data_IF_773910195192
#
_entry.id   IF_773910195192
#
_cell.length_a   1.000
_cell.length_b   1.000
_cell.length_c   1.000
_cell.angle_alpha   90.00
_cell.angle_beta   90.00
_cell.angle_gamma   90.00
#
_symmetry.space_group_name_H-M   'P 1'
#
loop_
_entity.id
_entity.type
_entity.pdbx_description
1 polymer ?
#
# COMPACT_ATOMS: atom_id res chain seq x y z
N UNK A 1 -4.66 -18.31 4.92
CA UNK A 1 -3.68 -17.24 4.36
C UNK A 1 -3.44 -16.49 5.95
N UNK A 2 -2.40 -16.02 5.75
CA UNK A 2 -2.10 -15.26 7.81
C UNK A 2 -1.68 -13.86 7.45
N UNK A 3 -2.60 -13.02 8.25
CA UNK A 3 -2.51 -12.22 7.95
C UNK A 3 -2.71 -11.23 6.63
N UNK A 4 -4.20 -11.68 5.75
CA UNK A 4 -3.68 -10.99 4.45
C UNK A 4 -3.89 -9.23 4.82
N UNK A 5 -3.00 -8.84 3.89
CA UNK A 5 -2.75 -7.58 4.36
C UNK A 5 -3.70 -6.03 3.89
N UNK A 6 -3.70 -6.68 3.01
CA UNK A 6 -4.69 -5.53 2.51
C UNK A 6 -6.17 -5.56 2.58
N UNK A 7 -6.84 -6.87 3.25
CA UNK A 7 -7.89 -7.49 4.08
C UNK A 7 -7.71 -6.54 5.63
N UNK A 8 -6.72 -7.10 6.19
CA UNK A 8 -6.17 -6.44 7.27
C UNK A 8 -6.39 -5.13 7.75
N UNK A 9 -5.60 -4.04 6.37
CA UNK A 9 -6.27 -2.74 6.76
C UNK A 9 -7.44 -1.80 7.17
N UNK A 10 -8.87 -3.23 7.12
CA UNK A 10 -10.07 -2.49 7.70
C UNK A 10 -10.19 -3.65 8.96
N UNK A 11 -9.74 -4.36 9.23
CA UNK A 11 -10.08 -5.01 10.71
C UNK A 11 -9.10 -4.78 11.93
N UNK A 12 -7.74 -4.28 11.88
CA UNK A 12 -6.36 -3.75 12.64
C UNK A 12 -7.32 -2.77 13.48
N UNK A 13 -8.42 -2.05 13.21
CA UNK A 13 -8.68 -1.26 14.18
C UNK A 13 -9.60 -1.85 15.65
N UNK A 14 -9.93 -3.09 15.48
CA UNK A 14 -9.89 -3.32 16.48
C UNK A 14 -9.08 -3.91 17.20
N UNK A 15 -7.88 -4.46 16.41
CA UNK A 15 -6.47 -4.81 17.34
C UNK A 15 -5.58 -3.89 17.98
N UNK A 16 -6.15 -3.04 17.33
CA UNK A 16 -5.43 -1.45 18.09
C UNK A 16 -5.57 -0.94 19.34
N UNK A 17 -6.99 -0.76 19.00
CA UNK A 17 -8.03 -0.39 20.07
C UNK A 17 -8.02 -1.51 21.54
N UNK A 18 -7.86 -3.20 20.99
CA UNK A 18 -7.92 -3.70 22.10
C UNK A 18 -7.03 -4.20 22.59
N UNK A 19 -6.10 -4.82 21.62
CA UNK A 19 -4.53 -5.81 21.81
C UNK A 19 -3.46 -4.96 21.01
N UNK A 20 -3.03 -3.77 21.13
CA UNK A 20 -2.08 -2.68 20.95
C UNK A 20 -0.79 -3.14 20.32
N UNK A 21 -0.73 -4.19 21.66
CA UNK A 21 0.83 -4.57 21.58
C UNK A 21 0.43 -6.05 20.29
N UNK A 22 -0.39 -6.89 20.00
CA UNK A 22 -0.21 -7.79 18.94
C UNK A 22 -0.25 -6.95 17.80
N UNK A 23 -0.99 -6.03 17.78
CA UNK A 23 -0.91 -4.97 16.46
C UNK A 23 0.20 -4.52 16.28
N UNK A 24 0.89 -4.08 16.98
CA UNK A 24 2.43 -3.33 16.86
C UNK A 24 3.43 -4.66 16.54
N UNK A 25 2.68 -5.98 16.99
CA UNK A 25 3.53 -7.30 16.33
C UNK A 25 3.53 -7.50 15.38
N UNK A 26 2.20 -7.51 15.07
CA UNK A 26 1.74 -7.73 12.96
C UNK A 26 2.34 -6.69 12.54
N UNK A 27 2.47 -5.72 12.71
CA UNK A 27 3.27 -4.56 12.00
C UNK A 27 4.78 -4.81 11.93
N UNK A 28 5.35 -5.06 13.03
CA UNK A 28 7.18 -5.31 12.91
C UNK A 28 6.78 -6.67 11.99
N UNK A 29 5.96 -7.41 11.79
CA UNK A 29 6.32 -8.74 11.15
C UNK A 29 6.42 -8.46 9.56
N UNK A 30 5.34 -7.72 9.39
CA UNK A 30 5.40 -6.57 7.95
C UNK A 30 6.46 -6.24 7.49
N UNK A 31 6.79 -5.32 8.74
CA UNK A 31 7.98 -4.31 8.63
C UNK A 31 9.43 -5.38 8.15
N UNK A 32 9.57 -6.23 8.73
CA UNK A 32 10.61 -7.35 8.66
C UNK A 32 10.45 -7.92 7.22
N UNK A 33 9.28 -8.24 6.68
CA UNK A 33 8.65 -9.29 5.78
C UNK A 33 8.79 -7.93 4.25
N UNK A 34 8.64 -6.71 4.06
CA UNK A 34 9.40 -5.42 3.35
C UNK A 34 10.95 -6.05 3.08
N UNK A 35 11.42 -6.49 4.02
CA UNK A 35 13.30 -6.38 3.33
C UNK A 35 13.58 -7.58 3.33
N UNK A 36 12.51 -8.95 2.75
CA UNK A 36 12.53 -10.02 2.46
C UNK A 36 12.65 -9.76 1.22
N UNK A 37 13.62 -11.14 0.41
CA UNK A 37 13.87 -11.67 -0.66
C UNK A 37 13.69 -12.40 -1.25
N UNK A 38 12.63 -13.33 -1.60
CA UNK A 38 12.66 -14.66 -2.31
C UNK A 38 12.36 -15.05 -3.68
N UNK A 39 13.29 -15.34 -4.47
CA UNK A 39 13.82 -15.31 -6.13
C UNK A 39 12.87 -16.75 -6.29
N UNK A 40 12.61 -17.76 -5.71
CA UNK A 40 11.15 -18.57 -5.67
C UNK A 40 10.75 -18.33 -6.83
N UNK A 41 10.26 -19.11 -8.03
CA UNK A 41 9.60 -18.82 -9.19
C UNK A 41 7.95 -19.74 -8.78
N UNK A 42 6.98 -18.39 -8.79
CA UNK A 42 5.55 -18.88 -8.18
C UNK A 42 5.12 -18.57 -9.66
N UNK A 43 3.95 -19.71 -10.30
CA UNK A 43 2.77 -19.13 -10.98
C UNK A 43 1.67 -18.90 -11.13
N UNK A 44 1.25 -17.55 -11.23
CA UNK A 44 0.21 -16.92 -11.22
C UNK A 44 -1.23 -17.58 -11.84
N UNK A 45 -2.09 -17.49 -11.11
CA UNK A 45 -3.44 -18.89 -11.52
C UNK A 45 -4.51 -17.40 -12.58
N UNK A 46 -4.19 -16.27 -12.86
CA UNK A 46 -4.85 -15.64 -13.62
C UNK A 46 -3.92 -15.43 -14.85
N UNK A 47 -2.90 -15.47 -15.03
CA UNK A 47 -2.20 -15.32 -16.74
C UNK A 47 -1.04 -16.43 -16.56
N UNK A 48 -0.98 -17.07 -15.64
CA UNK A 48 0.20 -18.26 -16.08
C UNK A 48 1.57 -17.81 -16.17
N UNK A 49 1.56 -16.72 -16.01
CA UNK A 49 3.19 -16.15 -15.71
C UNK A 49 3.84 -16.96 -14.41
N UNK A 50 5.40 -16.41 -14.28
CA UNK A 50 5.65 -16.70 -13.74
C UNK A 50 6.30 -15.33 -13.15
N UNK A 51 6.70 -15.27 -11.65
CA UNK A 51 7.06 -14.17 -11.00
C UNK A 51 7.99 -14.32 -9.70
N UNK A 52 8.93 -13.87 -8.74
CA UNK A 52 9.29 -14.36 -7.89
C UNK A 52 7.97 -14.18 -6.89
N UNK A 53 8.71 -14.76 -5.63
CA UNK A 53 7.65 -14.93 -4.78
C UNK A 53 7.60 -13.67 -4.21
N UNK A 54 8.92 -13.20 -3.75
CA UNK A 54 8.79 -11.83 -3.14
C UNK A 54 9.76 -11.49 -3.60
N UNK A 55 9.36 -9.55 -3.88
CA UNK A 55 10.64 -8.74 -4.47
C UNK A 55 10.51 -8.11 -3.09
N UNK A 56 11.96 -7.26 -2.80
CA UNK A 56 12.50 -6.78 -1.55
C UNK A 56 11.86 -4.90 -2.08
N UNK A 57 10.68 -4.45 -0.82
CA UNK A 57 10.46 -3.46 -0.63
C UNK A 57 9.11 -3.33 -1.11
N UNK A 58 8.36 -4.62 -1.82
CA UNK A 58 7.20 -4.84 -1.72
C UNK A 58 6.46 -5.54 -0.51
N UNK A 59 5.43 -4.89 -0.31
CA UNK A 59 4.62 -5.42 1.13
C UNK A 59 3.87 -6.96 0.59
N UNK A 60 4.38 -7.85 1.30
CA UNK A 60 3.58 -9.24 0.82
C UNK A 60 2.46 -8.93 1.06
N UNK A 61 1.43 -9.81 0.03
CA UNK A 61 -0.02 -10.09 0.68
C UNK A 61 -0.12 -10.62 1.66
N UNK A 62 0.35 -11.60 2.02
CA UNK A 62 -0.09 -12.41 3.48
C UNK A 62 1.84 -12.89 3.92
N UNK A 63 1.67 -13.25 5.47
CA UNK A 63 2.70 -13.90 5.66
C UNK A 63 2.61 -15.06 5.84
N UNK A 64 1.72 -15.73 5.00
CA UNK A 64 2.32 -17.12 4.73
C UNK A 64 0.90 -18.08 4.69
N UNK A 65 1.16 -19.31 4.46
CA UNK A 65 0.39 -20.59 5.04
C UNK A 65 0.56 -21.12 5.49
N UNK A 66 1.22 -22.81 5.07
CA UNK A 66 1.95 -23.61 5.44
C UNK A 66 3.26 -23.38 6.24
N UNK A 67 3.82 -22.74 5.85
CA UNK A 67 5.31 -22.41 6.49
C UNK A 67 5.41 -20.38 7.22
N UNK A 68 4.76 -20.22 7.80
CA UNK A 68 4.06 -19.05 8.16
C UNK A 68 5.05 -17.79 8.75
N UNK A 69 5.59 -16.67 8.08
CA UNK A 69 6.39 -15.96 8.70
C UNK A 69 7.71 -16.01 7.60
N UNK A 70 7.94 -17.70 7.42
CA UNK A 70 9.35 -17.51 6.17
C UNK A 70 8.59 -17.77 5.26
N UNK A 71 7.84 -18.91 4.54
CA UNK A 71 7.08 -18.40 3.11
C UNK A 71 6.20 -17.68 2.85
N UNK A 72 6.52 -16.20 3.36
CA UNK A 72 5.22 -14.90 2.60
C UNK A 72 4.91 -15.13 1.31
N UNK A 73 3.57 -14.55 0.65
CA UNK A 73 2.64 -14.73 -0.11
C UNK A 73 3.02 -15.91 -0.28
N UNK A 74 1.33 -16.35 0.55
CA UNK A 74 1.09 -18.03 -0.20
C UNK A 74 -0.09 -17.92 -1.01
N UNK A 75 -0.74 -16.37 -1.36
CA UNK A 75 -1.40 -15.95 -2.24
C UNK A 75 -0.74 -16.10 -3.58
N UNK A 76 -1.41 -16.51 -4.82
CA UNK A 76 -0.82 -16.64 -5.66
C UNK A 76 -1.90 -16.76 -6.88
N UNK A 77 -3.19 -15.98 -7.43
CA UNK A 77 -3.91 -15.80 -7.81
C UNK A 77 -3.59 -14.63 -8.68
N UNK A 78 -2.74 -13.74 -8.30
CA UNK A 78 -2.12 -12.17 -9.03
C UNK A 78 -0.53 -12.45 -8.47
N UNK A 79 -0.10 -11.50 -9.03
CA UNK A 79 1.31 -11.00 -8.61
C UNK A 79 1.08 -10.15 -8.01
N UNK A 80 1.27 -9.92 -6.49
CA UNK A 80 1.00 -9.29 -5.29
C UNK A 80 2.20 -7.86 -5.48
N UNK A 81 3.29 -8.41 -5.79
CA UNK A 81 4.57 -7.68 -5.91
C UNK A 81 3.98 -6.27 -6.99
N UNK A 82 2.97 -6.34 -7.57
CA UNK A 82 2.75 -5.44 -8.21
C UNK A 82 1.45 -4.45 -8.05
N UNK A 83 0.73 -4.74 -6.84
CA UNK A 83 -0.60 -4.19 -6.44
C UNK A 83 0.21 -3.11 -5.39
N UNK A 84 -0.85 -1.84 -5.75
CA UNK A 84 -1.07 -0.52 -5.62
C UNK A 84 -1.11 -0.71 -4.24
N UNK A 85 -2.14 -1.13 -3.78
CA UNK A 85 -2.59 -0.41 -2.38
C UNK A 85 -1.80 -1.34 -0.97
N UNK A 86 -1.25 -2.73 -1.23
CA UNK A 86 -0.29 -3.39 0.02
C UNK A 86 0.24 -2.31 0.81
N UNK A 87 1.82 -1.55 -0.34
CA UNK A 87 2.27 -0.38 0.18
C UNK A 87 2.02 0.34 0.93
N UNK A 88 0.81 1.70 0.29
CA UNK A 88 -0.10 2.62 0.90
C UNK A 88 -0.48 2.30 2.41
N UNK A 89 -1.18 0.99 2.37
CA UNK A 89 -1.85 0.24 2.95
C UNK A 89 -1.18 0.12 4.35
N UNK A 90 0.15 0.06 4.35
CA UNK A 90 1.04 -0.81 5.40
C UNK A 90 1.54 0.99 6.08
N UNK A 91 1.71 1.96 5.60
CA UNK A 91 1.96 3.05 5.68
C UNK A 91 1.11 3.53 6.56
N UNK A 92 -0.17 3.37 6.72
CA UNK A 92 -1.92 4.14 7.75
C UNK A 92 -1.33 3.24 8.79
N UNK A 93 -0.84 1.59 8.80
CA UNK A 93 -0.95 1.24 10.33
C UNK A 93 0.12 1.45 11.01
N UNK A 94 1.55 1.73 10.49
CA UNK A 94 2.68 2.39 11.47
C UNK A 94 1.99 3.54 11.49
N UNK A 95 1.16 4.84 10.76
CA UNK A 95 0.93 6.20 11.35
C UNK A 95 0.22 6.11 12.82
N UNK A 96 -0.92 5.24 12.68
CA UNK A 96 -1.82 4.83 13.58
C UNK A 96 -0.56 3.99 14.94
N UNK A 97 0.31 3.30 15.02
CA UNK A 97 1.34 3.08 15.62
C UNK A 97 2.44 3.92 16.72
N UNK A 98 2.22 4.90 15.60
CA UNK A 98 3.25 6.19 16.04
C UNK A 98 2.21 7.07 16.86
N UNK A 99 0.77 7.31 16.48
CA UNK A 99 -0.16 7.86 17.51
C UNK A 99 0.07 7.16 18.37
N UNK A 100 0.21 5.68 18.84
CA UNK A 100 0.65 5.55 20.35
C UNK A 100 1.99 5.84 21.09
N UNK A 101 2.32 6.52 20.63
CA UNK A 101 3.47 7.72 21.57
C UNK A 101 4.67 7.06 21.20
N UNK A 102 5.05 5.08 20.29
CA UNK A 102 6.15 4.60 20.97
C UNK A 102 7.12 5.29 19.45
N UNK A 103 7.93 6.05 20.01
CA UNK A 103 8.87 6.50 19.45
C UNK A 103 10.04 5.36 18.96
N UNK A 104 9.79 4.49 19.65
CA UNK A 104 10.85 3.34 19.85
C UNK A 104 10.90 2.47 18.32
N UNK A 105 9.41 1.87 18.10
CA UNK A 105 8.87 1.41 17.04
C UNK A 105 8.62 2.19 16.04
N UNK A 106 8.57 3.66 15.87
CA UNK A 106 8.54 4.40 14.73
C UNK A 106 9.96 4.15 14.11
N UNK A 107 11.05 4.36 14.98
CA UNK A 107 12.39 4.39 14.66
C UNK A 107 13.12 2.77 13.86
N UNK A 108 12.43 1.93 14.41
CA UNK A 108 12.68 0.53 14.30
C UNK A 108 12.24 -0.27 12.96
N UNK A 109 10.80 0.79 12.52
CA UNK A 109 10.02 0.11 11.56
C UNK A 109 10.32 1.42 10.25
N UNK A 110 11.12 2.29 10.46
CA UNK A 110 11.22 3.47 9.60
C UNK A 110 12.24 2.89 8.29
N UNK A 111 13.10 2.15 8.10
CA UNK A 111 13.93 2.11 6.97
C UNK A 111 13.03 0.58 6.37
N UNK A 112 11.45 -0.07 6.57
CA UNK A 112 11.16 -0.66 6.13
C UNK A 112 10.43 -0.11 5.27
N UNK A 113 9.42 1.35 5.59
CA UNK A 113 8.60 1.90 5.50
C UNK A 113 8.59 3.06 4.47
N UNK A 114 10.31 3.12 4.80
CA UNK A 114 11.03 4.28 3.53
C UNK A 114 11.15 3.30 2.11
N UNK A 115 11.36 2.06 2.49
CA UNK A 115 11.72 0.91 1.59
C UNK A 115 10.40 0.59 0.64
N UNK A 116 9.44 0.58 1.21
CA UNK A 116 7.96 0.04 0.40
C UNK A 116 7.41 1.62 0.02
N UNK A 117 7.55 2.80 0.55
CA UNK A 117 7.29 3.98 -0.37
C UNK A 117 8.31 4.06 -1.35
N UNK A 118 9.70 4.01 -1.63
CA UNK A 118 10.75 4.23 -2.50
C UNK A 118 10.01 2.82 -3.39
N UNK A 119 9.50 2.00 -2.97
CA UNK A 119 9.45 0.64 -4.17
C UNK A 119 8.30 1.11 -5.06
N UNK A 120 7.20 1.93 -4.15
CA UNK A 120 6.07 2.39 -5.36
C UNK A 120 6.86 3.72 -5.98
N UNK A 121 7.29 4.46 -6.33
CA UNK A 121 7.63 5.24 -6.93
C UNK A 121 7.80 4.56 -8.38
N UNK A 122 8.22 3.18 -8.68
CA UNK A 122 8.17 2.51 -9.95
C UNK A 122 6.89 2.81 -10.40
N UNK A 123 5.64 2.82 -9.97
CA UNK A 123 4.06 2.84 -10.56
C UNK A 123 4.34 4.41 -10.92
N UNK A 124 4.86 5.20 -10.73
CA UNK A 124 4.91 6.46 -11.32
C UNK A 124 5.02 6.68 -12.87
N UNK A 125 4.68 6.22 -13.39
CA UNK A 125 5.22 6.26 -14.57
C UNK A 125 4.99 7.50 -15.77
N UNK A 126 4.45 8.66 -15.67
CA UNK A 126 4.38 9.89 -16.18
C UNK A 126 5.34 10.75 -14.98
N UNK A 127 5.39 10.55 -13.91
CA UNK A 127 6.39 11.39 -13.15
C UNK A 127 5.58 12.52 -12.58
N UNK A 128 4.61 12.39 -12.63
CA UNK A 128 3.42 13.31 -12.30
C UNK A 128 3.35 13.52 -9.95
N UNK A 129 3.94 12.47 -9.57
CA UNK A 129 3.72 12.15 -8.46
C UNK A 129 2.86 11.15 -8.12
N UNK A 130 2.13 11.12 -8.73
CA UNK A 130 0.72 9.72 -8.54
C UNK A 130 1.30 8.53 -9.36
N UNK A 131 0.37 7.21 -8.57
CA UNK A 131 0.70 5.90 -9.14
C UNK A 131 -0.25 5.48 -9.95
N UNK A 132 0.27 4.79 -11.09
CA UNK A 132 -1.20 4.31 -11.98
C UNK A 132 -0.88 2.74 -11.71
N UNK A 133 -2.50 2.31 -11.33
CA UNK A 133 -3.23 1.26 -11.92
C UNK A 133 -3.00 0.80 -13.57
N UNK A 134 -2.79 -0.96 -13.66
CA UNK A 134 -2.11 -1.14 -15.28
C UNK A 134 -2.87 -2.20 -15.62
N UNK A 135 -4.48 -1.86 -16.24
CA UNK A 135 -5.30 -2.48 -16.24
C UNK A 135 -5.52 -3.68 -15.87
N UNK A 136 -4.80 -4.53 -14.48
CA UNK A 136 -5.69 -5.53 -14.05
C UNK A 136 -6.24 -5.56 -12.74
N UNK A 137 -6.72 -6.68 -12.68
CA UNK A 137 -6.80 -6.60 -10.60
C UNK A 137 -5.01 -6.85 -9.74
N UNK A 138 -4.51 -5.19 -9.50
CA UNK A 138 -3.56 -5.04 -9.18
C UNK A 138 -3.83 -3.88 -7.62
N UNK A 139 -4.53 -4.83 -6.70
CA UNK A 139 -5.31 -4.35 -5.47
C UNK A 139 -6.67 -5.53 -5.25
N UNK A 140 -6.50 -5.25 -3.86
CA UNK A 140 -7.61 -5.83 -3.04
C UNK A 140 -8.98 -5.93 -3.48
N UNK A 141 -10.01 -5.27 -4.30
CA UNK A 141 -10.56 -5.86 -5.81
C UNK A 141 -10.03 -6.74 -7.01
N UNK A 142 -9.73 -8.31 -6.53
CA UNK A 142 -8.77 -8.96 -7.29
C UNK A 142 -9.30 -9.35 -8.33
N UNK A 143 -10.67 -9.27 -8.53
CA UNK A 143 -11.52 -9.56 -10.12
C UNK A 143 -11.84 -8.20 -10.96
N UNK A 144 -11.62 -7.03 -10.07
CA UNK A 144 -11.82 -5.59 -10.66
C UNK A 144 -10.48 -4.98 -11.25
N UNK A 145 -10.60 -5.19 -12.45
CA UNK A 145 -9.27 -4.41 -13.04
C UNK A 145 -9.31 -2.83 -13.11
N UNK A 146 -8.49 -2.22 -12.81
CA UNK A 146 -8.04 -0.50 -13.03
C UNK A 146 -7.11 -0.29 -13.61
N UNK A 147 -7.38 0.75 -14.37
CA UNK A 147 -5.98 1.66 -15.21
C UNK A 147 -5.92 3.27 -14.79
N UNK A 148 -4.76 3.24 -15.12
CA UNK A 148 -4.28 4.40 -14.59
C UNK A 148 -4.86 5.09 -13.16
N UNK A 149 -4.82 6.33 -12.95
CA UNK A 149 -5.36 6.62 -11.39
C UNK A 149 -6.68 6.38 -11.16
N UNK A 150 -6.87 5.94 -10.08
CA UNK A 150 -7.91 5.27 -9.07
C UNK A 150 -7.84 6.43 -8.22
N UNK A 151 -9.56 6.40 -8.07
CA UNK A 151 -9.93 6.44 -6.59
C UNK A 151 -9.53 6.13 -5.19
N UNK A 152 -9.62 4.88 -5.50
CA UNK A 152 -9.01 4.13 -4.22
C UNK A 152 -7.56 3.85 -3.76
N UNK A 153 -6.74 3.66 -4.98
CA UNK A 153 -5.30 3.41 -5.11
C UNK A 153 -4.99 4.66 -4.92
N UNK A 154 -5.34 5.71 -5.38
CA UNK A 154 -4.56 6.92 -5.95
C UNK A 154 -5.17 8.36 -4.34
N UNK A 155 -6.14 7.84 -3.87
CA UNK A 155 -6.50 8.24 -2.77
C UNK A 155 -5.80 7.23 -1.24
N UNK A 156 -5.48 6.18 -1.27
CA UNK A 156 -4.44 5.35 -0.39
C UNK A 156 -3.19 6.32 -0.35
N UNK A 157 -2.77 6.40 -2.35
CA UNK A 157 -1.50 7.08 -1.86
C UNK A 157 -1.03 8.62 -1.90
N UNK A 158 -2.03 9.09 -2.09
CA UNK A 158 -2.23 10.71 -1.21
C UNK A 158 -1.92 10.60 0.23
N UNK A 159 -2.44 9.83 1.11
CA UNK A 159 -2.83 9.51 2.17
C UNK A 159 -1.35 9.18 2.81
N UNK A 160 -1.12 7.70 2.42
CA UNK A 160 0.14 7.49 2.77
C UNK A 160 1.70 8.57 2.33
N UNK A 161 1.56 9.62 1.91
CA UNK A 161 2.60 10.01 1.25
C UNK A 161 2.55 11.32 2.53
N UNK A 162 1.54 11.57 2.70
CA UNK A 162 1.13 12.39 3.50
C UNK A 162 1.37 12.20 5.01
N UNK A 163 1.43 11.39 5.13
CA UNK A 163 1.76 10.90 6.70
C UNK A 163 3.28 10.15 6.83
N UNK A 164 3.73 9.76 5.81
CA UNK A 164 5.28 9.52 5.40
C UNK A 164 5.88 11.06 5.48
N UNK A 165 5.98 12.04 5.52
CA UNK A 165 6.15 13.12 5.86
C UNK A 165 6.00 13.34 7.27
N UNK A 166 4.51 13.05 7.75
CA UNK A 166 4.62 13.20 9.22
C UNK A 166 5.75 12.04 10.32
N UNK A 167 5.76 10.77 9.31
CA UNK A 167 6.43 10.18 10.41
C UNK A 167 8.27 10.03 10.49
N UNK A 168 8.46 10.75 8.83
CA UNK A 168 9.78 11.50 8.37
C UNK A 168 10.35 12.20 9.72
N UNK A 169 9.24 13.22 10.29
CA UNK A 169 9.62 14.74 10.90
C UNK A 169 9.54 13.53 12.62
N UNK A 170 8.86 12.70 12.72
CA UNK A 170 9.00 12.06 14.04
C UNK A 170 10.32 11.29 14.50
N UNK A 171 10.63 10.82 13.06
CA UNK A 171 12.26 9.79 13.54
C UNK A 171 13.36 11.06 13.33
N UNK A 172 13.07 11.89 12.79
CA UNK A 172 14.19 13.41 12.45
C UNK A 172 14.44 12.94 11.45
N UNK A 173 14.03 12.57 10.22
CA UNK A 173 14.51 12.51 8.93
C UNK A 173 14.18 13.68 7.71
N UNK A 174 14.93 14.46 8.30
CA UNK A 174 14.47 16.31 7.36
C UNK A 174 14.08 15.89 6.14
N UNK A 175 15.17 15.68 4.92
CA UNK A 175 15.34 14.88 3.94
C UNK A 175 14.15 13.94 3.33
N UNK A 176 13.83 13.25 4.25
CA UNK A 176 12.41 12.11 3.74
C UNK A 176 11.05 13.16 4.10
N UNK A 177 11.35 13.66 5.21
CA UNK A 177 9.89 14.71 5.51
C UNK A 177 9.83 15.36 3.98
N UNK A 178 10.59 16.13 3.98
CA UNK A 178 10.34 17.42 2.39
C UNK A 178 10.33 16.73 1.32
N UNK A 179 10.95 15.24 0.76
CA UNK A 179 10.63 14.84 -0.34
C UNK A 179 9.01 14.24 -0.24
N UNK A 180 8.71 13.61 0.72
CA UNK A 180 6.98 12.81 0.84
C UNK A 180 5.94 14.07 1.13
N UNK A 181 6.39 15.41 1.12
CA UNK A 181 5.74 16.59 1.39
C UNK A 181 5.92 17.02 -0.31
N UNK A 182 6.57 17.70 -0.93
CA UNK A 182 6.47 17.82 -2.14
C UNK A 182 5.73 16.78 -3.24
N UNK A 183 5.87 14.87 -2.93
CA UNK A 183 5.37 13.96 -3.65
C UNK A 183 3.71 14.39 -3.68
N UNK A 184 3.31 14.34 -2.09
CA UNK A 184 1.87 14.73 -1.90
C UNK A 184 1.72 15.67 -2.42
N UNK A 185 1.78 16.99 -2.42
CA UNK A 185 1.34 17.95 -3.49
C UNK A 185 1.00 17.58 -4.58
N UNK A 186 1.99 17.48 -5.44
CA UNK A 186 1.52 16.97 -6.70
C UNK A 186 0.85 15.71 -6.99
N UNK A 187 1.12 14.54 -6.30
CA UNK A 187 0.09 13.52 -6.03
C UNK A 187 -1.34 14.31 -5.73
N UNK A 188 -1.96 14.92 -4.68
CA UNK A 188 -3.01 15.54 -4.47
C UNK A 188 -3.68 16.16 -5.99
N UNK A 189 -2.66 16.73 -6.39
CA UNK A 189 -3.18 17.89 -7.35
C UNK A 189 -3.22 17.00 -8.60
N UNK A 190 -2.84 16.03 -9.27
CA UNK A 190 -3.73 15.02 -10.00
C UNK A 190 -4.59 14.11 -9.18
N UNK A 191 -4.87 13.60 -8.32
CA UNK A 191 -5.96 12.94 -7.80
C UNK A 191 -7.56 13.80 -7.46
N UNK A 192 -7.41 15.18 -7.03
CA UNK A 192 -8.33 15.70 -7.74
C UNK A 192 -9.00 15.63 -9.04
N UNK A 193 -8.14 15.64 -10.15
CA UNK A 193 -8.58 15.17 -11.27
C UNK A 193 -9.86 14.57 -11.36
N UNK A 194 -9.65 13.38 -10.41
CA UNK A 194 -11.10 12.18 -10.52
C UNK A 194 -12.11 12.93 -9.88
N UNK A 195 -12.21 13.90 -9.46
CA UNK A 195 -13.34 14.92 -9.10
C UNK A 195 -14.07 15.16 -9.89
N UNK A 196 -15.10 14.70 -10.42
CA UNK A 196 -16.42 15.25 -11.62
C UNK A 196 -17.42 16.19 -10.93
N UNK A 197 -17.60 16.78 -10.00
CA UNK A 197 -18.59 17.96 -9.49
C UNK A 197 -19.32 17.03 -8.14
N UNK A 198 -19.52 16.00 -8.69
CA UNK A 198 -20.12 15.33 -7.17
C UNK A 198 -19.77 13.82 -6.80
N UNK A 199 -18.89 13.38 -7.15
CA UNK A 199 -18.44 11.80 -6.71
C UNK A 199 -16.58 11.61 -7.52
N UNK A 200 -15.47 10.92 -6.73
CA UNK A 200 -14.66 10.96 -7.54
C UNK A 200 -14.75 9.53 -8.38
N UNK A 201 -14.48 9.50 -9.86
CA UNK A 201 -14.66 8.90 -10.83
C UNK A 201 -13.76 7.57 -10.28
N UNK A 202 -14.24 6.54 -10.56
CA UNK A 202 -13.39 5.27 -10.49
C UNK A 202 -11.91 5.34 -10.87
N UNK A 203 -11.41 5.45 -12.26
CA UNK A 203 -10.69 5.99 -12.68
C UNK A 203 -10.53 6.76 -14.03
N UNK A 204 -9.22 7.22 -14.36
CA UNK A 204 -9.15 8.08 -15.30
C UNK A 204 -8.81 7.68 -16.70
N UNK A 205 -9.15 5.89 -16.81
CA UNK A 205 -9.03 5.71 -17.93
C UNK A 205 -9.95 5.99 -19.17
N UNK A 206 -10.95 6.67 -19.31
CA UNK A 206 -11.88 7.18 -20.02
C UNK A 206 -13.29 5.49 -20.67
N UNK A 207 -12.90 4.56 -19.57
CA UNK A 207 -13.30 3.12 -20.11
C UNK A 207 -14.43 3.64 -19.89
N UNK A 208 -15.32 2.36 -20.28
CA UNK A 208 -17.28 2.39 -19.59
C UNK A 208 -17.45 2.12 -18.26
N UNK A 209 -16.63 2.03 -17.23
CA UNK A 209 -16.63 2.22 -15.80
C UNK A 209 -15.82 3.12 -15.05
N UNK A 210 -14.84 3.94 -15.96
CA UNK A 210 -14.52 5.16 -15.26
C UNK A 210 -15.08 6.19 -14.32
N UNK A 211 -16.51 5.94 -14.46
CA UNK A 211 -17.36 6.41 -14.34
C UNK A 211 -18.48 5.91 -12.55
N UNK A 212 -17.93 4.79 -12.44
CA UNK A 212 -18.71 3.76 -11.48
C UNK A 212 -18.66 4.96 -10.27
N UNK A 213 -19.68 4.52 -9.51
CA UNK A 213 -19.60 5.16 -8.00
C UNK A 213 -19.17 4.24 -6.79
N UNK A 214 -17.55 4.05 -6.18
CA UNK A 214 -17.18 2.99 -5.87
C UNK A 214 -17.33 3.54 -4.43
N UNK A 215 -18.22 2.21 -3.80
CA UNK A 215 -18.09 2.55 -2.08
C UNK A 215 -16.95 2.91 -1.17
N UNK A 216 -16.14 2.49 -1.52
CA UNK A 216 -14.54 2.51 -1.33
C UNK A 216 -13.68 3.49 -2.25
N UNK A 217 -14.24 4.68 -2.25
CA UNK A 217 -13.45 5.71 -3.64
C UNK A 217 -12.93 6.15 -2.68
N UNK A 218 -12.95 6.94 -1.35
CA UNK A 218 -12.29 7.63 -0.38
C UNK A 218 -11.63 6.92 1.12
N UNK A 219 -11.09 5.57 0.66
CA UNK A 219 -10.71 4.86 1.07
C UNK A 219 -9.32 5.46 2.11
N UNK A 220 -8.64 6.15 1.99
CA UNK A 220 -7.53 7.09 1.87
C UNK A 220 -7.95 8.71 2.91
N UNK A 221 -8.99 8.77 2.68
CA UNK A 221 -9.23 9.85 3.90
C UNK A 221 -10.03 9.26 4.90
N UNK A 222 -10.90 8.06 5.09
CA UNK A 222 -11.61 7.47 6.08
C UNK A 222 -9.71 7.76 7.28
#
# INVERSE_FOLDING_TARGET
>A
MWNTYDVHFYSSYSLIMLFPKLELSIQRDFAAAVMMHDPEKVQTLSDGKWSARKVLGAVPHDLGLNDPWFKVNAYNLHNTDRWKDLNPKLYFKFGEAVATGDQRFAKAVWPSVYMAMAYMDQFDKDKDGMIENEGFADQTYDVWSVTGVSSYSGGLWVAALQAASAMAREVGDRASEEFFWDKYLKAKSVYHKLWNGSYFNYDNSGSMTSSSIQADQLAGHW
#
